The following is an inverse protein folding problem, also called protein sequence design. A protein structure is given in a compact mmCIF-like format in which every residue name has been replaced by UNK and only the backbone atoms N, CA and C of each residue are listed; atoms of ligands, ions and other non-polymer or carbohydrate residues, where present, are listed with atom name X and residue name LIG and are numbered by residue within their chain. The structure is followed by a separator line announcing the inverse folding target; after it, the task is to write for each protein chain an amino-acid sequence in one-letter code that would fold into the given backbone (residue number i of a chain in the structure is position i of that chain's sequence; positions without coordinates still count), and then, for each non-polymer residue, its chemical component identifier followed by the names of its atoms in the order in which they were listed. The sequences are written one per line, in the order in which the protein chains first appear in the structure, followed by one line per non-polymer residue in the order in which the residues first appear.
data_IF_301675585369
#
_entry.id   IF_301675585369
#
_cell.length_a   1.000
_cell.length_b   1.000
_cell.length_c   1.000
_cell.angle_alpha   90.00
_cell.angle_beta   90.00
_cell.angle_gamma   90.00
#
_symmetry.space_group_name_H-M   'P 1'
#
loop_
_entity.id
_entity.type
_entity.pdbx_description
1 polymer ?
#
# COMPACT_ATOMS: atom_id res chain seq x y z
N UNK A 1 1.85 9.19 14.46
CA UNK A 1 0.88 9.38 15.08
C UNK A 1 0.83 10.14 16.77
N UNK A 2 0.28 11.14 17.14
CA UNK A 2 0.36 11.54 18.44
C UNK A 2 0.34 11.09 19.82
N UNK A 3 1.19 10.62 20.73
CA UNK A 3 0.73 9.94 21.66
C UNK A 3 -0.14 10.83 22.62
N UNK A 4 -1.00 9.85 22.99
CA UNK A 4 -1.69 10.12 24.52
C UNK A 4 -1.64 11.23 25.61
N UNK A 5 -0.52 10.75 25.60
CA UNK A 5 0.29 11.83 27.22
C UNK A 5 0.49 13.32 26.46
N UNK A 6 0.64 13.57 25.53
CA UNK A 6 0.69 14.91 24.42
C UNK A 6 -0.96 15.30 24.89
N UNK A 7 -1.56 14.86 25.74
CA UNK A 7 -3.45 15.05 25.31
C UNK A 7 -3.68 14.74 26.86
N UNK A 8 -3.61 14.18 27.47
CA UNK A 8 -3.53 14.17 29.11
C UNK A 8 -2.57 14.00 29.91
N UNK A 9 -2.38 14.70 31.22
CA UNK A 9 -1.67 14.54 32.03
C UNK A 9 -1.69 12.94 32.87
N UNK A 10 -2.64 12.30 32.65
CA UNK A 10 -2.94 11.08 33.21
C UNK A 10 -2.24 9.68 32.86
N UNK A 11 -2.06 10.08 31.58
CA UNK A 11 -0.47 8.75 31.39
C UNK A 11 0.49 8.91 31.42
N UNK A 12 0.72 7.58 31.59
CA UNK A 12 2.31 7.09 31.96
C UNK A 12 3.65 7.65 31.93
N UNK A 13 4.85 7.85 32.35
CA UNK A 13 5.81 8.71 32.19
C UNK A 13 6.41 8.35 30.67
N UNK A 14 5.85 7.40 30.01
CA UNK A 14 6.52 7.38 28.88
C UNK A 14 5.60 7.81 27.63
N UNK A 15 4.34 8.52 28.21
CA UNK A 15 3.59 9.26 26.97
C UNK A 15 1.70 8.10 27.21
N UNK A 16 1.87 6.67 27.51
CA UNK A 16 1.14 5.68 27.31
C UNK A 16 -0.21 5.39 27.98
N UNK A 17 -1.02 4.48 27.43
CA UNK A 17 -2.20 4.60 28.54
C UNK A 17 -1.89 3.82 29.65
N UNK A 18 -2.70 3.46 30.53
CA UNK A 18 -2.79 3.23 31.94
C UNK A 18 -3.78 2.95 32.62
N UNK A 19 -3.74 1.93 33.11
CA UNK A 19 -5.09 1.86 34.11
C UNK A 19 -5.00 2.46 35.23
N UNK A 20 -3.97 2.83 35.65
CA UNK A 20 -3.54 3.99 36.96
C UNK A 20 -3.40 2.86 37.98
N UNK A 21 -3.59 3.84 39.18
CA UNK A 21 -3.46 2.44 40.42
C UNK A 21 -4.15 2.73 41.84
N UNK A 22 -4.97 2.78 41.81
CA UNK A 22 -6.23 3.47 43.41
C UNK A 22 -5.75 3.09 44.33
N UNK A 23 -4.70 2.38 45.02
CA UNK A 23 -4.23 2.45 46.14
C UNK A 23 -3.34 3.09 46.25
N UNK A 24 -2.54 3.30 45.25
CA UNK A 24 -1.72 4.49 45.36
C UNK A 24 -2.31 6.16 44.86
N UNK A 25 -3.42 6.25 44.66
CA UNK A 25 -3.92 7.32 44.20
C UNK A 25 -3.86 7.76 42.74
N UNK A 26 -2.96 6.92 42.08
CA UNK A 26 -2.89 7.09 40.67
C UNK A 26 -3.72 6.98 39.73
N UNK A 27 -4.33 7.89 38.94
CA UNK A 27 -5.46 8.01 37.89
C UNK A 27 -5.04 7.09 36.91
N UNK A 28 -6.13 6.26 36.76
CA UNK A 28 -6.27 5.92 34.72
C UNK A 28 -6.27 7.00 34.04
N UNK A 29 -5.66 6.84 32.87
CA UNK A 29 -5.60 7.23 31.77
C UNK A 29 -6.80 8.00 30.76
N UNK A 30 -7.46 9.46 31.20
CA UNK A 30 -8.33 9.73 30.42
C UNK A 30 -8.81 9.01 28.61
N UNK A 31 -9.88 9.11 28.20
CA UNK A 31 -10.35 8.87 26.63
C UNK A 31 -10.79 10.07 26.16
N UNK A 32 -9.35 10.93 25.66
CA UNK A 32 -10.22 12.28 25.25
C UNK A 32 -10.49 11.70 23.87
N UNK A 33 -11.39 12.79 23.48
CA UNK A 33 -11.76 12.93 21.97
C UNK A 33 -10.50 13.02 20.94
N UNK A 34 -9.56 13.86 21.22
CA UNK A 34 -8.46 14.25 20.43
C UNK A 34 -7.48 13.07 20.35
N UNK A 35 -7.28 12.16 20.96
CA UNK A 35 -6.74 11.11 20.67
C UNK A 35 -7.62 10.48 20.16
N UNK A 36 -8.95 10.19 19.82
CA UNK A 36 -9.81 8.73 18.94
C UNK A 36 -9.49 9.66 17.40
N UNK A 37 -9.60 10.84 17.55
CA UNK A 37 -9.69 11.81 16.30
C UNK A 37 -7.95 11.43 15.62
N UNK A 38 -7.48 10.88 16.58
CA UNK A 38 -5.67 11.06 16.14
C UNK A 38 -5.83 9.85 15.59
N UNK A 39 -6.63 8.21 16.15
CA UNK A 39 -6.42 7.23 15.12
C UNK A 39 -7.25 7.51 13.70
N UNK A 40 -8.61 7.97 14.41
CA UNK A 40 -9.08 8.00 13.10
C UNK A 40 -8.85 8.72 11.64
N UNK A 41 -7.78 9.63 12.07
CA UNK A 41 -6.73 10.50 10.78
C UNK A 41 -5.71 9.30 10.12
N UNK A 42 -5.61 8.91 11.28
CA UNK A 42 -4.32 7.63 10.83
C UNK A 42 -4.97 6.89 9.90
N UNK A 43 -5.93 6.25 10.47
CA UNK A 43 -6.67 4.91 9.70
C UNK A 43 -7.16 5.95 8.36
N UNK A 44 -8.25 7.30 8.58
CA UNK A 44 -8.14 7.56 7.19
C UNK A 44 -7.15 7.89 6.64
N UNK A 45 -6.05 8.31 6.59
CA UNK A 45 -4.99 8.35 5.80
C UNK A 45 -4.32 7.12 4.99
N UNK A 46 -4.63 5.97 5.65
CA UNK A 46 -4.18 5.03 4.85
C UNK A 46 -5.17 4.46 3.95
N UNK A 47 -6.18 4.60 3.86
CA UNK A 47 -7.42 4.03 2.83
C UNK A 47 -7.37 5.48 1.62
N UNK A 48 -6.91 6.69 2.30
CA UNK A 48 -7.34 7.88 1.42
C UNK A 48 -5.27 7.72 0.49
N UNK A 49 -4.35 7.00 1.24
CA UNK A 49 -3.18 7.02 0.74
C UNK A 49 -2.86 5.52 -0.32
N UNK A 50 -3.95 4.68 -0.10
CA UNK A 50 -4.22 3.67 -1.12
C UNK A 50 -5.56 4.21 -2.49
N UNK A 51 -5.36 5.72 -2.41
CA UNK A 51 -6.04 5.80 -3.47
C UNK A 51 -7.70 5.60 -3.17
N UNK A 52 -8.22 4.79 -2.12
CA UNK A 52 -9.56 4.96 -2.13
C UNK A 52 -9.86 6.83 -1.44
N UNK A 53 -11.52 6.92 -1.78
CA UNK A 53 -12.41 7.75 -0.82
C UNK A 53 -12.76 7.04 0.31
N UNK A 54 -13.01 7.95 1.40
CA UNK A 54 -13.27 7.58 2.44
C UNK A 54 -14.84 7.42 2.36
N UNK A 55 -16.03 6.17 2.71
CA UNK A 55 -17.15 6.11 2.46
C UNK A 55 -17.63 5.65 4.41
N UNK A 56 -18.55 6.49 4.48
CA UNK A 56 -18.97 6.06 5.94
C UNK A 56 -19.72 4.99 5.69
N UNK A 57 -20.55 4.15 4.69
CA UNK A 57 -21.31 3.07 4.77
C UNK A 57 -20.08 1.60 4.71
N UNK A 58 -19.06 2.05 4.78
CA UNK A 58 -17.94 0.92 4.40
C UNK A 58 -17.40 0.16 5.30
N UNK A 59 -17.05 -0.24 6.52
CA UNK A 59 -16.56 -0.48 7.95
C UNK A 59 -15.48 -1.55 7.45
N UNK A 60 -15.12 -1.93 6.16
CA UNK A 60 -14.16 -3.25 5.77
C UNK A 60 -13.23 -2.43 4.61
N UNK A 61 -13.21 -0.68 4.55
CA UNK A 61 -12.18 -0.39 3.96
C UNK A 61 -10.39 -0.50 3.85
N UNK A 62 -10.14 -0.34 5.37
CA UNK A 62 -8.96 -1.41 5.60
C UNK A 62 -8.40 -2.35 5.27
N UNK A 63 -9.29 -3.64 5.83
CA UNK A 63 -9.19 -5.11 5.49
C UNK A 63 -9.00 -5.19 3.88
N UNK A 64 -9.92 -4.72 3.19
CA UNK A 64 -10.12 -4.50 1.66
C UNK A 64 -8.61 -4.19 1.08
N UNK A 65 -8.06 -2.70 1.79
CA UNK A 65 -6.53 -2.67 1.03
C UNK A 65 -5.85 -3.92 1.55
N UNK A 66 -5.98 -4.24 2.38
CA UNK A 66 -4.61 -5.29 2.92
C UNK A 66 -5.03 -6.14 1.63
N UNK A 67 -6.33 -6.74 1.75
CA UNK A 67 -6.49 -7.49 0.66
C UNK A 67 -5.80 -7.26 -0.68
N UNK A 68 -6.06 -6.23 -1.05
CA UNK A 68 -5.40 -5.80 -2.34
C UNK A 68 -3.73 -6.17 -2.47
N UNK A 69 -3.22 -5.46 -1.73
CA UNK A 69 -1.98 -5.44 -0.97
C UNK A 69 -1.58 -7.06 -1.18
N UNK A 70 -2.44 -7.98 -0.61
CA UNK A 70 -1.46 -9.27 -0.46
C UNK A 70 -1.91 -10.31 -2.05
N UNK A 71 -3.42 -9.69 -3.19
CA UNK A 71 -3.11 -10.02 -4.22
C UNK A 71 -1.85 -9.88 -5.08
N UNK A 72 -1.37 -8.06 -5.27
CA UNK A 72 -0.18 -7.59 -5.34
C UNK A 72 1.01 -8.81 -5.15
N UNK A 73 0.98 -9.17 -3.85
CA UNK A 73 2.28 -9.51 -4.07
C UNK A 73 1.79 -11.25 -3.95
N UNK A 74 0.90 -11.38 -3.85
CA UNK A 74 0.69 -13.21 -5.06
C UNK A 74 1.09 -13.47 -6.12
N UNK A 75 0.63 -11.75 -6.70
CA UNK A 75 0.86 -12.15 -8.58
C UNK A 75 2.51 -12.06 -8.96
N UNK A 76 2.65 -11.00 -7.99
CA UNK A 76 4.13 -11.00 -8.42
C UNK A 76 5.50 -12.13 -7.81
N UNK A 77 4.75 -13.23 -6.58
CA UNK A 77 5.14 -14.36 -6.71
C UNK A 77 5.33 -15.65 -7.58
N UNK A 78 3.65 -15.32 -8.47
CA UNK A 78 3.29 -16.07 -9.06
C UNK A 78 4.05 -15.85 -10.69
N UNK A 79 4.53 -14.61 -10.91
CA UNK A 79 4.81 -14.30 -12.49
C UNK A 79 5.80 -13.59 -12.40
N UNK A 80 6.13 -12.82 -11.44
CA UNK A 80 7.74 -12.48 -11.66
C UNK A 80 7.40 -11.07 -11.29
N UNK A 81 6.29 -10.73 -12.67
CA UNK A 81 6.12 -9.50 -12.98
C UNK A 81 4.67 -8.74 -11.96
N UNK A 82 4.61 -7.26 -12.37
CA UNK A 82 3.76 -6.25 -12.27
C UNK A 82 2.48 -7.01 -13.24
N UNK A 83 0.94 -6.95 -12.56
CA UNK A 83 0.15 -6.47 -13.39
C UNK A 83 0.83 -4.71 -13.61
N UNK A 84 -0.16 -4.89 -15.21
CA UNK A 84 -0.28 -3.44 -15.82
C UNK A 84 -1.20 -2.50 -15.11
N UNK A 85 -0.69 -1.67 -14.78
CA UNK A 85 -2.12 -0.42 -14.39
C UNK A 85 -1.89 0.84 -14.86
N UNK A 86 -2.88 1.18 -15.61
CA UNK A 86 -2.91 2.80 -16.07
C UNK A 86 -2.48 3.64 -15.61
N UNK A 87 -2.61 4.06 -14.22
CA UNK A 87 -2.18 5.52 -13.26
C UNK A 87 -0.80 5.06 -12.79
N UNK A 88 0.24 3.99 -13.39
CA UNK A 88 1.15 3.84 -12.25
C UNK A 88 2.38 4.00 -13.98
N UNK A 89 3.03 5.05 -13.68
CA UNK A 89 4.25 5.57 -14.78
C UNK A 89 5.02 3.95 -15.03
N UNK A 90 5.64 3.55 -16.25
CA UNK A 90 6.77 2.84 -16.11
C UNK A 90 7.61 3.38 -16.90
N UNK A 91 9.29 2.69 -16.37
CA UNK A 91 10.45 3.00 -16.94
C UNK A 91 10.59 2.45 -18.50
N UNK A 92 11.39 3.12 -19.34
CA UNK A 92 11.81 2.17 -20.48
C UNK A 92 12.55 0.51 -20.02
N UNK A 93 12.74 -0.44 -20.30
CA UNK A 93 13.08 -1.58 -19.97
C UNK A 93 12.13 -1.90 -19.08
N UNK A 94 10.76 -1.86 -18.15
CA UNK A 94 10.24 -2.37 -17.37
C UNK A 94 9.66 -3.05 -17.96
N UNK A 95 8.89 -4.51 -17.70
CA UNK A 95 7.99 -5.66 -17.89
C UNK A 95 7.01 -5.49 -17.42
N UNK A 96 5.79 -5.38 -17.68
CA UNK A 96 4.21 -6.02 -16.93
C UNK A 96 3.71 -6.99 -17.35
N UNK A 97 2.47 -7.56 -16.88
CA UNK A 97 1.38 -8.43 -17.21
C UNK A 97 0.85 -8.00 -17.62
N UNK A 98 -0.26 -8.59 -18.96
CA UNK A 98 -1.58 -7.71 -19.34
C UNK A 98 -2.19 -8.92 -20.23
N UNK A 99 -3.26 -9.61 -19.99
CA UNK A 99 -4.36 -9.61 -21.00
C UNK A 99 -3.44 -11.25 -21.01
N UNK A 100 -2.43 -12.12 -20.04
CA UNK A 100 -2.11 -13.41 -20.36
C UNK A 100 -0.54 -13.31 -20.83
N UNK A 101 -0.09 -12.12 -21.38
CA UNK A 101 1.35 -12.01 -21.92
C UNK A 101 1.98 -11.03 -21.50
N UNK A 102 3.39 -10.86 -21.58
CA UNK A 102 4.44 -9.91 -20.59
C UNK A 102 4.50 -8.90 -22.04
N UNK A 103 4.76 -7.34 -21.56
CA UNK A 103 5.07 -6.35 -22.51
C UNK A 103 6.13 -5.71 -21.70
N UNK A 104 7.45 -5.54 -22.62
CA UNK A 104 8.11 -4.53 -21.98
C UNK A 104 7.47 -3.45 -22.87
N UNK A 105 7.82 -1.82 -21.45
CA UNK A 105 7.94 -0.79 -21.79
C UNK A 105 9.25 -0.21 -22.89
N UNK A 106 8.43 0.52 -23.72
CA UNK A 106 10.30 1.23 -24.94
C UNK A 106 9.61 2.75 -24.54
N UNK A 107 9.73 3.28 -23.58
CA UNK A 107 9.74 4.86 -22.92
C UNK A 107 10.03 4.70 -21.48
N UNK A 108 10.83 5.86 -20.89
CA UNK A 108 10.13 6.41 -20.00
C UNK A 108 9.15 6.97 -19.37
N UNK A 109 8.51 6.95 -18.64
CA UNK A 109 7.42 7.59 -17.85
C UNK A 109 5.66 6.94 -19.10
N UNK A 110 5.80 5.69 -19.30
CA UNK A 110 4.86 5.10 -20.16
C UNK A 110 3.52 4.85 -19.42
N UNK A 111 2.77 5.92 -19.03
CA UNK A 111 1.58 5.83 -18.18
C UNK A 111 0.17 6.00 -19.10
N UNK A 112 -0.77 5.63 -18.41
CA UNK A 112 -1.93 5.08 -19.62
C UNK A 112 -1.83 4.80 -20.59
N UNK A 113 -0.65 4.29 -21.48
CA UNK A 113 -0.58 3.33 -22.62
C UNK A 113 -1.31 1.87 -22.21
N UNK A 114 -2.06 1.52 -22.71
CA UNK A 114 -1.97 0.29 -23.21
C UNK A 114 -1.59 -0.96 -23.54
N UNK A 115 -1.08 -1.84 -23.07
CA UNK A 115 -0.33 -2.90 -23.80
C UNK A 115 -0.66 -3.87 -25.09
N UNK A 116 0.22 -3.70 -25.84
CA UNK A 116 0.02 -4.22 -26.70
C UNK A 116 -1.30 -3.38 -28.04
N UNK A 117 -1.65 -2.45 -27.68
CA UNK A 117 -2.09 -1.44 -28.45
C UNK A 117 -1.14 -0.54 -29.64
N UNK A 118 0.18 -0.24 -28.98
CA UNK A 118 0.89 0.79 -29.82
C UNK A 118 2.43 0.23 -29.42
N UNK A 119 2.98 -0.68 -30.62
CA UNK A 119 4.02 -1.41 -30.73
C UNK A 119 5.13 -0.27 -30.27
N UNK A 120 5.19 0.64 -30.76
CA UNK A 120 5.84 2.59 -30.11
C UNK A 120 6.14 2.37 -29.01
N UNK A 121 4.84 1.80 -27.87
CA UNK A 121 5.23 1.66 -26.62
C UNK A 121 5.46 0.61 -25.54
N UNK A 122 4.96 -0.41 -25.91
CA UNK A 122 5.22 -1.83 -25.86
C UNK A 122 5.63 -2.38 -26.73
N UNK A 123 6.66 -3.49 -26.39
CA UNK A 123 6.96 -4.81 -27.26
C UNK A 123 6.73 -5.75 -26.53
N UNK A 124 5.67 -7.26 -26.99
CA UNK A 124 5.73 -8.25 -26.23
C UNK A 124 7.27 -9.17 -26.09
N UNK A 125 6.82 -9.71 -24.90
CA UNK A 125 8.20 -9.73 -24.10
C UNK A 125 8.40 -11.39 -23.18
N UNK A 126 9.24 -12.39 -24.13
CA UNK A 126 9.22 -13.22 -24.04
C UNK A 126 10.27 -13.86 -23.09
N UNK A 127 9.89 -14.62 -22.03
CA UNK A 127 10.93 -15.48 -20.64
C UNK A 127 10.95 -16.83 -21.54
N UNK A 128 12.31 -16.82 -21.81
CA UNK A 128 13.02 -17.98 -22.10
C UNK A 128 14.24 -18.72 -21.54
N UNK A 129 14.81 -19.77 -21.34
CA UNK A 129 15.67 -20.04 -20.53
C UNK A 129 17.09 -19.75 -21.45
N UNK A 130 17.87 -19.27 -21.06
CA UNK A 130 19.48 -18.46 -22.18
C UNK A 130 19.64 -20.49 -22.44
N UNK A 131 20.32 -20.40 -23.63
CA UNK A 131 21.08 -21.58 -24.26
C UNK A 131 22.26 -21.55 -23.71
N UNK A 132 22.98 -22.29 -23.66
CA UNK A 132 24.34 -22.68 -23.23
C UNK A 132 25.22 -21.36 -23.89
N UNK A 133 25.21 -21.19 -25.01
CA UNK A 133 25.78 -20.25 -25.69
C UNK A 133 25.95 -18.62 -25.22
N UNK A 134 24.38 -18.47 -24.41
CA UNK A 134 24.07 -17.28 -23.82
C UNK A 134 24.78 -17.33 -22.17
N UNK A 135 24.62 -18.49 -21.85
CA UNK A 135 25.22 -18.86 -20.19
C UNK A 135 26.56 -18.84 -20.54
N UNK A 136 27.16 -17.71 -20.45
CA UNK A 136 29.04 -17.88 -20.22
C UNK A 136 29.64 -17.65 -18.65
#
# INVERSE_FOLDING_TARGET
MRKIGSLTNTADNNGEFTDGYAAAGIKPTLLLAGWHNTIQRELAAIVEGAGEDLDPNDDEQISKIIGQMSAVISHYRNYGYPEWESAIPYYEGAVVYYNGYLYLSLLDNNVAQVPGTDDSKWQPYIQREATEAEAI
#
